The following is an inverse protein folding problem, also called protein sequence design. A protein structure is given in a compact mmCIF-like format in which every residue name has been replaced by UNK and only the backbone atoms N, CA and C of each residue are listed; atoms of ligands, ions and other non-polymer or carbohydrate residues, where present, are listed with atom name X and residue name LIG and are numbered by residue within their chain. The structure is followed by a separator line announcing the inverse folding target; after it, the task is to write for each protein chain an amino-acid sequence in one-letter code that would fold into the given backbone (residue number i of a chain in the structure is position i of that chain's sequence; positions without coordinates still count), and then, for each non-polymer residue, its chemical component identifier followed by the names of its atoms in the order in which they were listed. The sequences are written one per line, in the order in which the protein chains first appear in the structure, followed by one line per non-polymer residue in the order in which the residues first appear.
data_IF_630514117353
#
_entry.id   IF_630514117353
#
_cell.length_a   1.000
_cell.length_b   1.000
_cell.length_c   1.000
_cell.angle_alpha   90.00
_cell.angle_beta   90.00
_cell.angle_gamma   90.00
#
_symmetry.space_group_name_H-M   'P 1'
#
loop_
_entity.id
_entity.type
_entity.pdbx_description
1 polymer ?
#
# COMPACT_ATOMS: atom_id res chain seq x y z
N UNK A 1 -1.64 -6.19 29.22
CA UNK A 1 -0.68 -6.94 28.69
C UNK A 1 0.36 -6.85 29.80
N UNK A 2 0.96 -8.03 30.15
CA UNK A 2 2.46 -7.96 30.76
C UNK A 2 3.77 -7.49 30.33
N UNK A 3 4.48 -7.49 30.96
CA UNK A 3 5.78 -6.77 30.38
C UNK A 3 6.49 -7.78 29.32
N UNK A 4 6.63 -8.80 29.22
CA UNK A 4 7.10 -9.97 28.47
C UNK A 4 6.24 -9.46 27.21
N UNK A 5 4.49 -10.01 26.95
CA UNK A 5 3.57 -9.68 26.08
C UNK A 5 4.57 -7.90 25.22
N UNK A 6 4.66 -7.04 26.40
CA UNK A 6 5.02 -5.92 25.52
C UNK A 6 6.73 -5.76 24.91
N UNK A 7 7.19 -6.36 25.22
CA UNK A 7 8.70 -6.99 24.96
C UNK A 7 8.41 -7.64 23.50
N UNK A 8 7.78 -8.63 23.96
CA UNK A 8 7.94 -9.54 22.35
C UNK A 8 6.81 -8.40 21.16
N UNK A 9 6.19 -7.56 21.03
CA UNK A 9 5.69 -6.61 20.49
C UNK A 9 6.62 -6.04 19.94
N UNK A 10 7.21 -5.56 20.60
CA UNK A 10 8.42 -4.11 20.35
C UNK A 10 9.75 -4.90 19.21
N UNK A 11 9.31 -6.28 19.74
CA UNK A 11 10.60 -7.17 18.83
C UNK A 11 10.34 -7.22 17.30
N UNK A 12 8.94 -7.53 17.13
CA UNK A 12 8.50 -8.39 16.34
C UNK A 12 8.16 -7.10 15.13
N UNK A 13 7.68 -6.14 16.11
CA UNK A 13 7.53 -4.77 15.18
C UNK A 13 8.64 -3.81 15.01
N UNK A 14 10.00 -4.17 15.59
CA UNK A 14 11.63 -3.71 15.14
C UNK A 14 11.64 -4.66 13.67
N UNK A 15 11.78 -5.69 14.34
CA UNK A 15 11.66 -6.84 12.59
C UNK A 15 10.92 -6.79 11.60
N UNK A 16 9.71 -6.61 11.32
CA UNK A 16 8.92 -6.19 10.35
C UNK A 16 9.21 -4.72 9.57
N UNK A 17 9.53 -3.96 10.60
CA UNK A 17 10.15 -2.78 10.25
C UNK A 17 11.50 -2.66 9.22
N UNK A 18 12.64 -3.28 9.95
CA UNK A 18 13.47 -3.35 9.35
C UNK A 18 13.45 -4.56 8.43
N UNK A 19 12.47 -5.21 8.15
CA UNK A 19 11.99 -6.03 6.77
C UNK A 19 11.56 -5.02 5.74
N UNK A 20 10.20 -4.14 5.55
CA UNK A 20 10.02 -2.99 5.16
C UNK A 20 11.07 -2.11 3.99
N UNK A 21 12.76 -2.11 5.20
CA UNK A 21 13.32 -1.09 4.44
C UNK A 21 13.98 -2.19 3.59
N UNK A 22 13.58 -3.65 2.91
CA UNK A 22 14.18 -4.19 2.26
C UNK A 22 13.04 -4.53 1.15
N UNK A 23 12.09 -4.48 1.16
CA UNK A 23 10.86 -5.25 0.41
C UNK A 23 10.87 -4.05 -0.70
N UNK A 24 11.61 -3.22 -1.14
CA UNK A 24 12.35 -3.09 -2.45
C UNK A 24 13.33 -3.71 -3.53
N UNK A 25 13.82 -5.32 -3.17
CA UNK A 25 14.43 -5.98 -3.28
C UNK A 25 13.41 -7.14 -4.09
N UNK A 26 13.84 -7.49 -5.54
CA UNK A 26 13.70 -8.87 -5.37
C UNK A 26 13.34 -9.74 -4.54
N UNK A 27 12.10 -10.87 -3.91
CA UNK A 27 12.07 -11.82 -2.65
C UNK A 27 13.41 -12.30 -2.87
N UNK A 28 13.99 -13.04 -3.85
CA UNK A 28 15.21 -14.13 -3.59
C UNK A 28 16.46 -12.66 -3.30
N UNK A 29 16.42 -11.77 -3.09
CA UNK A 29 17.59 -10.94 -2.72
C UNK A 29 17.35 -10.78 -1.15
N UNK A 30 16.08 -10.78 -0.57
CA UNK A 30 15.90 -10.64 0.72
C UNK A 30 16.20 -11.46 1.77
N UNK A 31 17.36 -11.50 2.67
CA UNK A 31 18.26 -11.98 3.12
C UNK A 31 17.67 -12.37 4.46
N UNK A 32 17.13 -13.59 5.23
CA UNK A 32 16.90 -13.58 6.78
C UNK A 32 18.36 -13.24 7.25
N UNK A 33 19.25 -13.31 7.25
CA UNK A 33 20.39 -12.83 7.91
C UNK A 33 20.49 -10.83 7.77
N UNK A 34 20.27 -10.62 6.63
CA UNK A 34 20.01 -9.05 7.22
C UNK A 34 19.14 -8.52 7.35
N UNK A 35 17.90 -9.07 8.01
CA UNK A 35 17.12 -8.75 8.53
C UNK A 35 17.11 -8.68 9.59
N UNK A 36 18.18 -10.07 10.34
CA UNK A 36 18.44 -10.24 11.69
C UNK A 36 19.44 -9.06 11.93
N UNK A 37 20.58 -8.86 10.98
CA UNK A 37 21.16 -7.99 11.13
C UNK A 37 20.83 -6.17 11.50
N UNK A 38 19.89 -5.77 10.68
CA UNK A 38 18.79 -4.77 10.75
C UNK A 38 18.16 -4.52 12.20
N UNK A 39 17.51 -5.18 12.65
CA UNK A 39 16.79 -5.60 13.65
C UNK A 39 17.49 -5.70 14.88
N UNK A 40 18.55 -6.14 14.95
CA UNK A 40 19.45 -6.73 15.97
C UNK A 40 18.62 -7.68 16.89
N UNK A 41 18.71 -8.43 16.11
CA UNK A 41 18.24 -10.11 16.66
C UNK A 41 18.88 -11.60 16.04
N UNK A 42 18.52 -12.80 16.44
CA UNK A 42 19.56 -13.81 15.62
C UNK A 42 18.15 -14.25 14.46
N UNK A 43 18.86 -14.61 13.80
CA UNK A 43 17.93 -15.36 12.13
C UNK A 43 17.13 -16.61 13.40
N UNK A 44 17.53 -17.30 14.39
CA UNK A 44 16.56 -18.12 15.04
C UNK A 44 15.27 -17.36 15.60
N UNK A 45 15.66 -16.09 15.86
CA UNK A 45 14.60 -15.23 16.60
C UNK A 45 13.60 -15.00 15.75
N UNK A 46 13.75 -14.89 14.70
CA UNK A 46 12.84 -14.44 13.27
C UNK A 46 11.75 -16.05 12.75
N UNK A 47 12.72 -17.08 12.77
CA UNK A 47 11.88 -17.72 12.70
C UNK A 47 10.96 -18.45 14.15
N UNK A 48 11.84 -18.35 15.26
CA UNK A 48 11.05 -18.25 16.16
C UNK A 48 9.26 -17.77 16.02
N UNK A 49 9.60 -16.29 15.75
CA UNK A 49 8.17 -15.81 15.97
C UNK A 49 7.33 -15.68 14.64
N UNK A 50 8.08 -16.19 13.49
CA UNK A 50 6.94 -15.92 12.05
C UNK A 50 7.05 -17.60 11.27
N UNK A 51 7.91 -18.35 11.56
CA UNK A 51 8.37 -19.99 11.26
C UNK A 51 9.11 -20.16 9.68
N UNK A 52 8.50 -18.90 8.93
CA UNK A 52 9.00 -18.77 7.46
C UNK A 52 9.50 -17.27 6.89
N UNK A 53 10.40 -17.24 5.75
CA UNK A 53 10.57 -15.97 5.32
C UNK A 53 9.20 -15.02 4.80
N UNK A 54 8.58 -15.89 4.10
CA UNK A 54 7.13 -15.61 3.48
C UNK A 54 6.35 -15.10 4.50
N UNK A 55 6.12 -16.03 5.99
CA UNK A 55 5.20 -14.96 6.73
C UNK A 55 5.94 -13.72 7.50
N UNK A 56 6.82 -13.91 7.54
CA UNK A 56 7.13 -12.57 7.75
C UNK A 56 7.43 -11.28 7.07
N UNK A 57 7.55 -11.56 5.63
CA UNK A 57 7.35 -11.00 4.29
C UNK A 57 5.53 -10.35 4.54
N UNK A 58 4.66 -11.33 4.57
CA UNK A 58 3.26 -11.03 4.76
C UNK A 58 2.99 -10.48 6.40
N UNK A 59 3.65 -10.58 7.08
CA UNK A 59 3.46 -9.50 8.46
C UNK A 59 4.46 -7.80 7.84
N UNK A 60 5.40 -7.50 7.29
CA UNK A 60 5.31 -6.66 7.13
C UNK A 60 5.07 -6.20 6.30
N UNK A 61 4.43 -6.43 5.18
CA UNK A 61 3.33 -5.83 3.99
C UNK A 61 2.53 -5.33 4.68
N UNK A 62 1.45 -6.34 5.32
CA UNK A 62 0.46 -5.96 6.42
C UNK A 62 0.51 -4.51 7.24
N UNK A 63 1.52 -4.52 7.79
CA UNK A 63 2.06 -3.53 8.80
C UNK A 63 2.31 -2.33 7.64
N UNK A 64 3.16 -1.97 6.84
CA UNK A 64 3.30 -1.10 6.10
C UNK A 64 2.32 -0.60 4.80
N UNK A 65 0.86 -1.47 4.98
CA UNK A 65 -0.29 -0.97 4.19
C UNK A 65 -1.03 -0.61 5.23
N UNK A 66 -1.38 -1.02 6.75
CA UNK A 66 -1.26 0.40 7.71
C UNK A 66 -0.91 1.36 8.26
N UNK A 67 0.00 1.24 8.14
CA UNK A 67 1.26 2.41 8.13
C UNK A 67 0.88 3.70 7.17
N UNK A 68 0.88 3.12 5.59
CA UNK A 68 0.94 4.03 4.65
C UNK A 68 -1.31 4.63 4.90
N UNK A 69 -2.11 3.62 5.19
CA UNK A 69 -3.38 4.42 5.40
C UNK A 69 -3.47 5.42 6.36
N UNK A 70 -2.73 5.20 7.75
CA UNK A 70 -3.18 5.83 9.04
C UNK A 70 -2.21 7.54 8.46
N UNK A 71 -1.42 7.42 7.40
CA UNK A 71 -0.46 8.46 7.14
C UNK A 71 -1.96 9.23 6.11
N UNK A 72 -2.11 8.65 5.51
CA UNK A 72 -3.18 8.94 4.24
C UNK A 72 -4.58 9.61 5.24
N UNK A 73 -4.84 8.75 6.10
CA UNK A 73 -5.91 9.21 6.43
C UNK A 73 -5.95 10.93 7.48
N UNK A 74 -4.86 10.86 8.41
CA UNK A 74 -3.78 11.87 8.73
C UNK A 74 -3.90 12.88 7.50
N UNK A 75 -3.42 12.82 6.49
CA UNK A 75 -3.48 14.18 5.48
C UNK A 75 -4.59 14.46 5.07
N UNK A 76 -5.69 13.80 4.69
CA UNK A 76 -6.80 14.13 4.25
C UNK A 76 -7.79 14.73 5.50
N UNK A 77 -7.84 14.24 6.45
CA UNK A 77 -8.53 14.99 7.91
C UNK A 77 -7.82 16.37 8.32
N UNK A 78 -6.55 16.67 7.66
CA UNK A 78 -5.74 17.56 7.91
C UNK A 78 -6.41 19.24 7.70
N UNK A 79 -6.73 20.09 7.79
CA UNK A 79 -7.28 21.50 7.96
C UNK A 79 -6.22 22.52 6.49
N UNK A 80 -5.45 21.41 6.13
CA UNK A 80 -4.57 21.99 4.86
C UNK A 80 -5.82 22.61 3.46
N UNK A 81 -5.71 23.54 2.45
CA UNK A 81 -6.59 22.95 1.10
C UNK A 81 -6.25 21.93 0.84
N UNK A 82 -7.28 21.72 0.02
CA UNK A 82 -7.99 20.55 -0.81
C UNK A 82 -6.97 20.41 -2.10
N UNK A 83 -6.23 21.42 -2.71
CA UNK A 83 -5.45 21.54 -3.59
C UNK A 83 -4.15 20.60 -3.01
N UNK A 84 -3.45 21.49 -1.78
CA UNK A 84 -2.58 20.91 -1.31
C UNK A 84 -2.31 19.74 -0.68
N UNK A 85 -3.48 18.90 -0.08
CA UNK A 85 -3.72 17.76 -0.16
C UNK A 85 -3.57 16.38 -0.95
N UNK A 86 -4.46 17.07 -2.39
CA UNK A 86 -4.07 16.58 -3.67
C UNK A 86 -2.68 16.39 -4.05
N UNK A 87 -1.72 18.00 -4.06
CA UNK A 87 -0.35 17.61 -4.41
C UNK A 87 0.51 16.65 -3.37
N UNK A 88 0.09 17.11 -2.25
CA UNK A 88 0.93 16.36 -1.07
C UNK A 88 0.91 14.85 -1.22
N UNK A 89 -0.39 14.08 -1.67
CA UNK A 89 -0.64 12.78 -1.95
C UNK A 89 -0.15 12.46 -3.32
N UNK A 90 0.41 13.38 -4.31
CA UNK A 90 0.98 12.77 -5.50
C UNK A 90 2.92 12.58 -5.37
N UNK A 91 2.97 13.90 -4.66
CA UNK A 91 4.43 14.00 -4.19
C UNK A 91 4.97 12.35 -3.23
N UNK A 92 4.12 12.22 -2.49
CA UNK A 92 4.08 10.60 -1.26
C UNK A 92 4.24 9.76 -2.32
N UNK A 93 2.96 9.62 -3.44
CA UNK A 93 2.99 8.74 -4.52
C UNK A 93 4.19 8.16 -5.22
N UNK A 94 5.02 9.45 -5.46
CA UNK A 94 5.95 9.41 -6.59
C UNK A 94 7.60 9.38 -5.66
N UNK A 95 7.14 9.18 -4.64
CA UNK A 95 8.59 8.81 -3.25
C UNK A 95 8.36 7.68 -2.87
N UNK A 96 7.18 6.80 -3.10
CA UNK A 96 6.79 5.73 -2.61
C UNK A 96 6.52 4.69 -3.75
N UNK A 97 7.21 4.85 -5.03
CA UNK A 97 7.27 4.19 -5.83
C UNK A 97 8.34 2.59 -5.56
N UNK A 98 9.38 3.07 -4.75
CA UNK A 98 10.30 1.92 -4.71
C UNK A 98 9.97 1.55 -3.99
N UNK A 99 9.46 2.04 -2.86
CA UNK A 99 9.54 1.10 -1.42
C UNK A 99 8.93 -0.14 -1.36
N UNK A 100 8.21 -0.74 -2.66
CA UNK A 100 8.22 -1.77 -2.59
C UNK A 100 8.26 -2.67 -4.04
N UNK A 101 9.16 -3.77 -4.16
CA UNK A 101 9.14 -4.45 -5.29
C UNK A 101 7.87 -4.66 -5.69
N UNK A 102 7.21 -4.16 -6.68
CA UNK A 102 5.43 -4.95 -7.48
C UNK A 102 5.68 -6.01 -7.69
N UNK A 103 6.53 -6.84 -8.37
CA UNK A 103 6.56 -8.40 -8.58
C UNK A 103 6.57 -9.33 -7.45
N UNK A 104 7.63 -9.21 -6.57
CA UNK A 104 7.22 -9.59 -5.24
C UNK A 104 6.17 -9.46 -4.22
N UNK A 105 5.18 -8.49 -4.35
CA UNK A 105 4.17 -7.86 -3.63
C UNK A 105 2.81 -8.81 -4.67
N UNK A 106 2.80 -9.09 -5.58
CA UNK A 106 1.62 -9.71 -6.78
C UNK A 106 2.01 -10.98 -6.50
N UNK A 107 3.23 -11.41 -6.67
CA UNK A 107 3.56 -12.79 -6.72
C UNK A 107 3.05 -13.40 -4.98
N UNK A 108 3.36 -12.50 -3.67
CA UNK A 108 3.13 -13.13 -2.43
C UNK A 108 1.27 -13.43 -2.32
N UNK A 109 1.11 -12.01 -2.67
CA UNK A 109 -1.14 -12.14 -2.74
C UNK A 109 -1.07 -13.46 -4.09
N UNK A 110 -0.56 -13.73 -5.07
CA UNK A 110 -1.16 -14.51 -5.48
C UNK A 110 -0.75 -16.09 -5.19
N UNK A 111 0.44 -16.45 -4.05
CA UNK A 111 0.06 -18.00 -3.55
C UNK A 111 -0.42 -17.91 -2.04
N UNK A 112 -0.81 -16.63 -1.89
CA UNK A 112 -1.77 -16.84 -0.16
C UNK A 112 -2.71 -16.26 -0.38
N UNK A 113 -3.77 -17.21 -0.38
CA UNK A 113 -5.11 -16.97 -0.61
C UNK A 113 -5.97 -16.36 0.84
N UNK A 114 -5.38 -15.91 2.05
CA UNK A 114 -5.60 -15.50 3.11
C UNK A 114 -5.45 -13.93 3.08
N UNK A 115 -3.97 -13.77 2.51
CA UNK A 115 -3.33 -12.43 2.17
C UNK A 115 -3.97 -11.74 1.17
N UNK A 116 -4.67 -12.50 -0.09
CA UNK A 116 -5.14 -11.81 -1.04
C UNK A 116 -6.64 -11.78 -1.11
N UNK A 117 -7.02 -12.10 0.45
CA UNK A 117 -8.56 -11.66 1.16
C UNK A 117 -8.45 -10.43 1.70
N UNK A 118 -7.18 -10.36 2.75
CA UNK A 118 -6.93 -9.18 3.42
C UNK A 118 -7.29 -7.79 2.78
N UNK A 119 -5.95 -8.21 1.49
CA UNK A 119 -5.96 -6.89 1.00
C UNK A 119 -6.59 -6.42 -0.38
N UNK A 120 -7.86 -7.08 -0.62
CA UNK A 120 -8.99 -7.10 -1.17
C UNK A 120 -10.16 -6.35 -0.12
N UNK A 121 -9.85 -6.97 1.00
CA UNK A 121 -10.58 -6.23 2.26
C UNK A 121 -10.20 -4.79 2.37
N UNK A 122 -9.16 -4.99 2.22
CA UNK A 122 -8.30 -3.45 3.02
C UNK A 122 -9.01 -2.07 1.62
N UNK A 123 -8.75 -2.53 0.56
CA UNK A 123 -8.61 -1.99 -0.23
C UNK A 123 -10.35 -1.67 -1.11
N UNK A 124 -11.49 -2.69 -0.12
CA UNK A 124 -13.13 -2.25 -0.46
C UNK A 124 -13.52 -1.47 0.68
N UNK A 125 -12.98 -1.96 2.06
CA UNK A 125 -13.47 -1.37 3.18
C UNK A 125 -12.72 -0.44 4.13
N UNK A 126 -11.31 -0.54 3.95
CA UNK A 126 -10.70 0.99 4.17
C UNK A 126 -10.35 1.79 3.35
N UNK A 127 -9.63 1.59 2.08
CA UNK A 127 -8.85 2.93 1.78
C UNK A 127 -10.07 3.17 0.58
N UNK A 128 -11.21 2.93 0.41
CA UNK A 128 -11.91 3.04 -0.78
C UNK A 128 -12.93 3.80 -0.10
N UNK A 129 -13.23 3.83 1.34
CA UNK A 129 -13.67 5.11 2.06
C UNK A 129 -13.08 6.34 2.14
N UNK A 130 -11.43 6.29 2.35
CA UNK A 130 -10.71 7.79 2.23
C UNK A 130 -11.00 8.13 1.56
N UNK A 131 -10.58 7.21 -0.05
CA UNK A 131 -10.62 7.78 -1.03
C UNK A 131 -12.08 8.54 -1.49
N UNK A 132 -13.41 8.02 -0.98
CA UNK A 132 -14.85 8.75 -1.50
C UNK A 132 -14.70 9.62 -0.45
N UNK A 133 -14.58 9.81 0.75
CA UNK A 133 -14.03 11.70 1.74
C UNK A 133 -13.64 12.58 0.58
N UNK A 134 -12.40 11.95 -0.38
CA UNK A 134 -11.93 13.03 -0.86
C UNK A 134 -12.25 13.24 -1.93
N UNK A 135 -13.45 12.29 -2.60
CA UNK A 135 -14.11 12.58 -4.02
C UNK A 135 -15.32 13.55 -3.30
N UNK A 136 -15.89 13.24 -2.29
CA UNK A 136 -17.05 14.10 -1.71
C UNK A 136 -16.50 16.06 -1.56
N UNK A 137 -15.59 15.88 -1.13
CA UNK A 137 -14.80 16.67 -0.74
C UNK A 137 -14.69 17.65 -2.51
N UNK A 138 -13.65 17.04 -3.41
CA UNK A 138 -13.99 17.72 -4.28
C UNK A 138 -15.22 18.24 -5.25
N UNK A 139 -15.60 17.13 -4.86
CA UNK A 139 -17.67 17.18 -5.60
C UNK A 139 -18.24 18.97 -4.76
N UNK A 140 -18.00 19.25 -4.19
CA UNK A 140 -18.21 20.15 -2.72
C UNK A 140 -17.59 21.44 -3.45
N UNK A 141 -16.51 20.92 -3.98
CA UNK A 141 -15.49 22.24 -4.27
C UNK A 141 -15.93 22.66 -5.78
N UNK A 142 -16.55 21.63 -6.28
CA UNK A 142 -16.98 21.67 -7.95
C UNK A 142 -15.85 21.36 -8.75
N UNK A 143 -14.52 20.55 -8.40
CA UNK A 143 -13.33 20.20 -8.71
C UNK A 143 -13.16 18.92 -9.48
N UNK A 144 -14.07 18.11 -9.12
CA UNK A 144 -14.20 16.74 -9.36
C UNK A 144 -15.73 16.72 -9.93
N UNK A 145 -15.72 15.80 -10.82
CA UNK A 145 -17.17 15.04 -11.57
C UNK A 145 -18.21 15.11 -10.90
N UNK A 146 -19.47 15.41 -10.94
CA UNK A 146 -20.47 14.72 -9.92
C UNK A 146 -21.24 14.05 -10.78
N UNK A 147 -20.95 13.26 -11.97
CA UNK A 147 -22.09 12.18 -13.20
C UNK A 147 -21.44 11.21 -12.35
N UNK A 148 -20.86 10.43 -11.51
CA UNK A 148 -20.16 9.27 -11.30
C UNK A 148 -21.15 8.85 -9.99
N UNK A 149 -21.83 7.72 -9.90
CA UNK A 149 -22.33 7.41 -8.15
C UNK A 149 -21.49 6.71 -7.93
N UNK A 150 -21.34 6.96 -6.15
CA UNK A 150 -20.36 5.92 -5.57
C UNK A 150 -19.96 4.36 -5.14
N UNK A 151 -21.45 4.24 -5.63
CA UNK A 151 -21.71 2.65 -6.47
C UNK A 151 -20.57 2.45 -7.58
N UNK A 152 -20.73 3.26 -8.88
CA UNK A 152 -20.25 3.46 -9.59
C UNK A 152 -18.58 3.37 -9.51
N UNK A 153 -17.85 3.95 -8.62
CA UNK A 153 -16.85 4.42 -8.33
C UNK A 153 -15.90 3.27 -7.55
N UNK A 154 -16.85 2.55 -6.36
CA UNK A 154 -16.84 1.46 -6.01
C UNK A 154 -15.79 0.11 -6.77
N UNK A 155 -17.34 -0.02 -7.80
CA UNK A 155 -16.79 -1.22 -8.51
C UNK A 155 -15.92 -0.82 -10.12
N UNK A 156 -15.70 0.50 -9.89
CA UNK A 156 -14.02 0.64 -10.90
C UNK A 156 -13.58 0.48 -9.97
N UNK A 157 -12.91 1.19 -9.12
CA UNK A 157 -11.91 0.35 -7.86
C UNK A 157 -11.83 -0.81 -7.70
N UNK A 158 -13.12 -1.57 -7.23
CA UNK A 158 -12.66 -2.70 -6.91
C UNK A 158 -11.87 -4.00 -8.34
N UNK A 159 -12.62 -3.11 -9.79
CA UNK A 159 -11.99 -3.94 -11.17
C UNK A 159 -10.33 -3.28 -10.94
N UNK A 160 -10.26 -2.25 -10.95
CA UNK A 160 -8.85 -2.03 -10.70
C UNK A 160 -7.93 -2.56 -9.66
N UNK A 161 -8.28 -2.77 -8.52
CA UNK A 161 -7.50 -3.32 -7.54
C UNK A 161 -7.45 -5.11 -7.88
N UNK A 162 -8.34 -5.93 -8.75
CA UNK A 162 -8.18 -7.24 -8.58
C UNK A 162 -7.31 -7.18 -9.84
N UNK A 163 -6.99 -6.45 -11.14
CA UNK A 163 -6.16 -6.42 -12.14
C UNK A 163 -4.85 -6.15 -11.17
N UNK A 164 -5.01 -5.87 -10.51
CA UNK A 164 -3.43 -4.88 -10.08
C UNK A 164 -2.75 -6.36 -9.13
N UNK A 165 -4.03 -6.67 -8.48
CA UNK A 165 -3.15 -8.50 -8.03
C UNK A 165 -2.86 -9.35 -8.30
N UNK A 166 -3.83 -9.52 -9.99
CA UNK A 166 -3.77 -10.93 -10.42
C UNK A 166 -3.01 -10.46 -11.85
N UNK A 167 -2.20 -9.10 -11.73
CA UNK A 167 -1.36 -8.85 -13.17
C UNK A 167 0.26 -9.89 -12.72
N UNK A 168 0.69 -10.46 -14.18
CA UNK A 168 2.07 -11.15 -14.00
C UNK A 168 3.17 -10.29 -13.99
N UNK A 169 4.56 -10.93 -13.61
CA UNK A 169 5.87 -10.24 -13.28
C UNK A 169 6.27 -9.00 -14.61
N UNK A 170 6.15 -9.47 -15.98
CA UNK A 170 6.26 -8.90 -17.18
C UNK A 170 5.12 -7.20 -16.69
N UNK A 171 3.73 -7.57 -16.49
CA UNK A 171 2.91 -6.25 -16.43
C UNK A 171 3.48 -5.77 -14.80
N UNK A 172 4.14 -6.37 -13.76
CA UNK A 172 4.31 -5.89 -12.51
C UNK A 172 5.81 -4.69 -12.51
N UNK A 173 6.97 -5.47 -13.35
CA UNK A 173 8.04 -4.60 -13.31
C UNK A 173 7.63 -3.76 -14.69
N UNK A 174 6.65 -3.47 -15.45
CA UNK A 174 6.31 -2.80 -16.29
C UNK A 174 6.07 -1.62 -15.54
N UNK A 175 4.92 -1.34 -14.73
CA UNK A 175 4.14 -0.64 -13.97
C UNK A 175 5.02 0.14 -12.75
N UNK A 176 6.10 -0.81 -12.54
CA UNK A 176 7.05 0.03 -11.50
C UNK A 176 8.08 1.07 -12.34
N UNK A 177 7.63 1.07 -13.70
CA UNK A 177 8.73 1.97 -14.12
C UNK A 177 8.12 3.47 -13.76
N UNK A 178 8.74 4.56 -13.08
CA UNK A 178 8.34 5.97 -12.92
C UNK A 178 7.13 6.21 -13.94
N UNK A 179 7.60 6.20 -14.99
CA UNK A 179 6.58 7.02 -15.82
C UNK A 179 5.53 6.28 -16.10
N UNK A 180 5.44 5.18 -16.47
CA UNK A 180 4.43 4.14 -15.94
C UNK A 180 3.41 5.10 -14.90
N UNK A 181 3.95 4.32 -13.65
CA UNK A 181 3.22 4.75 -13.11
C UNK A 181 2.39 6.39 -12.46
N UNK A 182 2.63 7.38 -13.23
CA UNK A 182 2.64 8.54 -13.47
C UNK A 182 1.56 8.46 -14.65
N UNK A 183 1.77 8.11 -15.90
CA UNK A 183 0.70 7.54 -16.66
C UNK A 183 -0.55 7.01 -16.35
N UNK A 184 -0.38 5.81 -15.47
CA UNK A 184 -1.96 5.57 -14.95
C UNK A 184 -2.49 6.42 -13.99
N UNK A 185 -1.86 7.26 -12.93
CA UNK A 185 -2.39 7.94 -12.17
C UNK A 185 -3.20 9.06 -12.77
N UNK A 186 -2.74 9.60 -13.87
CA UNK A 186 -2.97 10.62 -14.99
C UNK A 186 -4.67 10.14 -15.67
N UNK A 187 -4.17 8.93 -15.99
CA UNK A 187 -5.35 8.52 -16.55
C UNK A 187 -6.41 8.69 -15.56
N UNK A 188 -6.32 7.45 -14.50
CA UNK A 188 -7.39 7.95 -13.26
C UNK A 188 -7.76 9.58 -13.25
N UNK A 189 -7.04 10.44 -12.68
CA UNK A 189 -7.43 11.67 -12.98
C UNK A 189 -8.00 12.34 -13.56
N UNK A 190 -7.84 12.29 -15.03
CA UNK A 190 -8.19 12.64 -16.29
C UNK A 190 -10.07 12.12 -16.17
N UNK A 191 -9.88 10.81 -15.54
CA UNK A 191 -11.36 10.61 -15.46
C UNK A 191 -12.28 11.42 -14.73
N UNK A 192 -11.75 11.68 -13.93
CA UNK A 192 -12.43 11.99 -12.33
C UNK A 192 -12.65 13.45 -12.16
N UNK A 193 -11.18 14.80 -13.37
CA UNK A 193 -10.95 15.84 -12.71
C UNK A 193 -12.33 16.46 -14.14
N UNK A 194 -12.68 17.93 -13.37
CA UNK A 194 -13.73 18.50 -14.42
C UNK A 194 -12.82 18.91 -15.37
N UNK A 195 -13.23 18.92 -16.59
CA UNK A 195 -12.81 19.50 -17.96
C UNK A 195 -13.08 20.96 -18.28
N UNK A 196 -11.85 21.76 -18.37
CA UNK A 196 -12.21 23.02 -18.79
C UNK A 196 -12.88 23.01 -20.16
N UNK A 197 -13.93 23.28 -20.31
CA UNK A 197 -14.57 23.65 -21.68
C UNK A 197 -14.04 24.73 -22.19
#
# INVERSE_FOLDING_TARGET
MDGYQKRTQLKMENIELSTIKLLSLPINDIKIMDIAKLANVSQVTIYNYYGSKEALLKAAFLRLMDQQYEEYKKLLSSDIAFEEKIKEMLLRKKDGIDIVNLETFTSLIQKDEELHAIVLDFSMNKSFKLLLGLIDEGRTLGVIRNEFSPKTLQIYIQVLSQAFMNMDATTSQYIQQKEVIDEIMNLFLYGMLKQES
#
